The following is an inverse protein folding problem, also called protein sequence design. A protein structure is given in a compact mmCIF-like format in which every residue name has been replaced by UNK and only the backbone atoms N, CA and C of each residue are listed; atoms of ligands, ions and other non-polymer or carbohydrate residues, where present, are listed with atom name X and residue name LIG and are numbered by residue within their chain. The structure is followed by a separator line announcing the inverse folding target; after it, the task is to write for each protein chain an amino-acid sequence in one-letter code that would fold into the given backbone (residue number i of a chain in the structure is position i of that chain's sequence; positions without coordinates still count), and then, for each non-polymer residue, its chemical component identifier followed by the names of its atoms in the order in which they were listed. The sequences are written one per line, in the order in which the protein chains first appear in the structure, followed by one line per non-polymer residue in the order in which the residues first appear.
data_IF_619370748334
#
_entry.id   IF_619370748334
#
_cell.length_a   1.000
_cell.length_b   1.000
_cell.length_c   1.000
_cell.angle_alpha   90.00
_cell.angle_beta   90.00
_cell.angle_gamma   90.00
#
_symmetry.space_group_name_H-M   'P 1'
#
loop_
_entity.id
_entity.type
_entity.pdbx_description
1 polymer ?
#
# COMPACT_ATOMS: atom_id res chain seq x y z
N UNK A 1 13.83 -9.12 -0.57
CA UNK A 1 14.27 -8.02 0.23
C UNK A 1 12.82 -7.53 1.72
N UNK A 2 11.71 -8.39 1.76
CA UNK A 2 10.69 -8.48 2.58
C UNK A 2 11.38 -8.06 4.40
N UNK A 3 11.88 -8.97 4.45
CA UNK A 3 12.82 -8.89 5.53
C UNK A 3 14.02 -7.63 6.62
N UNK A 4 13.87 -7.08 5.16
CA UNK A 4 15.35 -5.66 5.37
C UNK A 4 14.41 -4.65 6.00
N UNK A 5 13.01 -4.59 5.02
CA UNK A 5 12.07 -3.77 5.52
C UNK A 5 11.62 -4.03 7.07
N UNK A 6 11.16 -4.69 7.16
CA UNK A 6 10.84 -5.07 8.42
C UNK A 6 11.58 -4.66 9.36
N UNK A 7 13.06 -5.84 9.61
CA UNK A 7 14.10 -5.36 10.52
C UNK A 7 14.54 -3.18 10.49
N UNK A 8 13.96 -3.39 9.48
CA UNK A 8 14.60 -1.69 9.49
C UNK A 8 13.50 -0.63 9.86
N UNK A 9 12.26 -1.01 9.31
CA UNK A 9 11.14 0.14 10.12
C UNK A 9 11.06 -0.47 11.40
N UNK A 10 11.35 -1.55 12.16
CA UNK A 10 11.95 -1.75 13.01
C UNK A 10 12.60 -0.88 14.40
N UNK A 11 13.65 -1.00 13.71
CA UNK A 11 14.87 -0.52 14.39
C UNK A 11 14.83 0.88 13.66
N UNK A 12 14.18 1.80 12.99
CA UNK A 12 14.03 3.22 13.00
C UNK A 12 12.75 3.50 14.44
N UNK A 13 11.56 3.16 14.01
CA UNK A 13 10.43 2.91 15.47
C UNK A 13 11.28 3.22 16.73
N UNK A 14 12.55 2.10 17.27
CA UNK A 14 12.92 2.24 18.09
C UNK A 14 14.09 3.46 18.54
N UNK A 15 14.46 4.13 17.38
CA UNK A 15 15.25 4.78 17.32
C UNK A 15 14.73 6.47 16.91
N UNK A 16 13.45 6.61 17.36
CA UNK A 16 12.14 7.74 16.69
C UNK A 16 12.64 8.27 15.33
N UNK A 17 12.59 7.31 14.70
CA UNK A 17 12.76 7.53 12.66
C UNK A 17 14.02 7.55 12.25
N UNK A 18 15.57 7.65 13.09
CA UNK A 18 16.85 8.40 12.79
C UNK A 18 17.42 6.81 12.99
N UNK A 19 18.52 6.02 11.87
CA UNK A 19 19.59 4.84 12.51
C UNK A 19 20.81 5.75 12.05
N UNK A 20 22.10 6.00 12.86
CA UNK A 20 23.26 6.54 12.32
C UNK A 20 23.72 5.27 11.20
N UNK A 21 25.03 5.58 10.63
CA UNK A 21 25.44 4.79 9.78
C UNK A 21 25.73 3.34 9.32
N UNK A 22 26.33 3.63 10.87
CA UNK A 22 26.63 1.94 11.68
C UNK A 22 25.38 1.11 11.92
N UNK A 23 24.23 1.62 12.99
CA UNK A 23 23.64 0.82 13.11
C UNK A 23 22.60 0.31 11.76
N UNK A 24 22.57 0.95 10.18
CA UNK A 24 21.47 0.81 9.63
C UNK A 24 22.65 -0.57 8.33
N UNK A 25 23.94 0.26 8.38
CA UNK A 25 25.04 -0.99 7.51
C UNK A 25 24.81 -2.40 8.50
N UNK A 26 24.77 -2.21 9.88
CA UNK A 26 24.76 -3.75 10.63
C UNK A 26 23.34 -4.60 10.52
N UNK A 27 22.12 -3.92 9.78
CA UNK A 27 20.79 -4.25 9.43
C UNK A 27 21.27 -4.91 7.53
N UNK A 28 21.79 -3.56 6.87
CA UNK A 28 21.44 -4.67 6.03
C UNK A 28 22.53 -4.88 5.34
N UNK A 29 23.79 -5.23 5.99
CA UNK A 29 25.18 -6.37 5.59
C UNK A 29 24.59 -7.85 5.98
N UNK A 30 23.63 -7.73 6.84
CA UNK A 30 22.74 -9.01 7.00
C UNK A 30 21.94 -9.97 5.91
N UNK A 31 22.06 -9.25 4.98
CA UNK A 31 20.70 -9.44 3.90
C UNK A 31 21.79 -8.91 2.72
N UNK A 32 22.90 -8.47 2.75
CA UNK A 32 23.86 -8.11 1.26
C UNK A 32 24.20 -9.61 0.71
N UNK A 33 24.23 -9.95 -0.72
CA UNK A 33 25.37 -10.85 -1.16
C UNK A 33 26.88 -10.02 -1.46
N UNK A 34 27.52 -10.75 -1.77
CA UNK A 34 28.55 -10.72 -2.47
C UNK A 34 28.93 -9.37 -3.32
N UNK A 35 28.10 -9.03 -3.71
CA UNK A 35 27.73 -8.33 -4.99
C UNK A 35 27.29 -7.08 -4.55
N UNK A 36 26.56 -6.79 -3.38
CA UNK A 36 25.88 -5.57 -3.01
C UNK A 36 26.24 -4.87 -1.90
N UNK A 37 26.38 -3.97 -2.39
CA UNK A 37 27.55 -2.85 -0.90
C UNK A 37 26.48 -2.09 -0.04
N UNK A 38 26.42 -1.40 1.11
CA UNK A 38 25.36 -1.24 1.61
C UNK A 38 24.77 0.50 0.92
N UNK A 39 25.23 0.70 -0.03
CA UNK A 39 24.39 1.97 -0.75
C UNK A 39 23.61 1.28 -2.07
N UNK A 40 24.48 -0.21 -2.62
CA UNK A 40 23.07 -0.31 -3.16
C UNK A 40 21.90 -0.88 -3.06
N UNK A 41 22.64 -1.79 -1.75
CA UNK A 41 20.90 -1.57 -0.65
C UNK A 41 20.10 -0.37 -0.38
N UNK A 42 20.57 0.50 0.05
CA UNK A 42 19.76 1.87 0.05
C UNK A 42 18.93 2.27 -1.56
N UNK A 43 19.95 2.05 -2.65
CA UNK A 43 19.40 2.35 -3.37
C UNK A 43 17.93 1.67 -3.75
N UNK A 44 18.14 0.44 -3.65
CA UNK A 44 17.07 -0.95 -4.08
C UNK A 44 15.92 -1.00 -2.74
N UNK A 45 16.07 -0.27 -1.94
CA UNK A 45 14.99 0.12 -1.25
C UNK A 45 14.19 1.21 -1.49
N UNK A 46 14.60 2.42 -2.06
CA UNK A 46 14.06 3.25 -2.44
C UNK A 46 13.52 3.08 -4.03
N UNK A 47 13.88 2.51 -5.02
CA UNK A 47 12.97 1.95 -6.02
C UNK A 47 11.84 0.85 -5.00
N UNK A 48 12.40 0.45 -4.67
CA UNK A 48 11.03 -0.67 -4.45
C UNK A 48 10.00 0.00 -3.10
N UNK A 49 10.18 1.30 -3.08
CA UNK A 49 9.23 2.54 -2.37
C UNK A 49 9.47 2.43 -1.07
N UNK A 50 10.31 1.55 -0.61
CA UNK A 50 10.75 1.84 0.98
C UNK A 50 10.69 3.18 1.17
N UNK A 51 10.10 4.35 2.34
CA UNK A 51 10.72 5.56 2.46
C UNK A 51 11.72 6.01 3.54
N UNK A 52 12.86 5.57 3.10
CA UNK A 52 14.03 5.99 3.30
C UNK A 52 15.06 7.37 3.00
N UNK A 53 15.44 7.70 3.73
CA UNK A 53 16.27 9.36 3.47
C UNK A 53 17.54 9.09 4.18
N UNK A 54 18.83 9.52 2.97
CA UNK A 54 19.68 10.13 4.01
C UNK A 54 20.22 10.98 4.55
N UNK A 55 20.40 11.45 5.50
CA UNK A 55 20.89 13.24 5.92
C UNK A 55 22.42 13.08 5.72
N UNK A 56 22.90 14.57 5.81
CA UNK A 56 24.11 15.27 6.04
C UNK A 56 25.13 14.45 6.59
N UNK A 57 25.19 14.06 8.19
CA UNK A 57 25.62 13.81 8.81
C UNK A 57 25.66 11.97 8.87
N UNK A 58 25.90 11.33 7.24
CA UNK A 58 25.75 9.76 7.39
C UNK A 58 24.85 9.21 7.67
N UNK A 59 23.74 9.70 8.63
CA UNK A 59 22.54 9.17 8.80
C UNK A 59 20.98 8.89 8.46
N UNK A 60 20.26 8.10 8.59
CA UNK A 60 19.48 7.71 8.05
C UNK A 60 18.16 8.08 8.28
N UNK A 61 16.88 8.37 7.67
CA UNK A 61 15.32 8.56 7.84
C UNK A 61 14.68 7.57 7.77
N UNK A 62 13.38 7.39 8.85
CA UNK A 62 12.08 6.78 7.71
C UNK A 62 11.33 7.81 7.61
N UNK A 63 10.74 8.75 6.32
CA UNK A 63 10.00 9.92 6.47
C UNK A 63 8.49 9.75 6.97
N UNK A 64 8.19 8.08 6.72
CA UNK A 64 7.00 8.30 7.81
C UNK A 64 6.95 8.48 9.15
N UNK A 65 8.22 8.59 9.84
CA UNK A 65 8.01 9.22 11.07
C UNK A 65 7.95 10.39 11.39
N UNK A 66 8.54 11.59 10.34
CA UNK A 66 8.29 13.48 10.27
C UNK A 66 7.07 13.44 9.56
N UNK A 67 6.64 13.04 8.47
CA UNK A 67 5.52 13.28 7.54
C UNK A 67 4.14 13.37 8.72
N UNK A 68 3.64 14.21 8.59
CA UNK A 68 2.35 14.61 8.84
C UNK A 68 1.37 13.79 7.67
N UNK A 69 0.61 12.87 8.43
CA UNK A 69 -0.36 11.75 7.81
C UNK A 69 -0.91 12.79 7.21
N UNK A 70 -1.28 13.87 7.48
CA UNK A 70 -2.55 14.70 6.27
C UNK A 70 -1.98 15.03 4.73
N UNK A 71 -0.43 15.78 4.96
CA UNK A 71 -0.01 15.43 3.74
C UNK A 71 1.15 14.45 3.10
N UNK A 72 0.59 13.35 3.73
CA UNK A 72 1.36 12.14 3.08
C UNK A 72 0.70 12.08 1.54
N UNK A 73 1.36 10.94 0.93
CA UNK A 73 0.70 10.86 -0.14
C UNK A 73 0.62 9.15 -0.20
N UNK A 74 -0.67 8.59 -0.73
CA UNK A 74 -1.42 7.72 -0.24
C UNK A 74 -1.33 7.08 -1.95
N UNK A 75 -1.30 6.07 -2.35
CA UNK A 75 -1.87 5.34 -3.40
C UNK A 75 -3.05 4.46 -3.03
N UNK A 76 -4.21 4.58 -3.18
CA UNK A 76 -5.27 4.06 -3.08
C UNK A 76 -5.13 3.21 -4.39
N UNK A 77 -4.83 1.35 -4.12
CA UNK A 77 -5.26 0.87 -5.40
C UNK A 77 -6.47 -0.18 -4.82
N UNK A 78 -6.76 -0.73 -5.93
CA UNK A 78 -7.57 -2.13 -6.00
C UNK A 78 -7.64 -2.56 -7.53
N UNK A 79 -7.37 -3.73 -7.12
CA UNK A 79 -7.19 -5.11 -8.52
C UNK A 79 -8.21 -5.62 -9.02
N UNK A 80 -8.37 -6.11 -10.48
CA UNK A 80 -9.05 -7.35 -11.24
C UNK A 80 -8.25 -8.17 -11.41
N UNK A 81 -8.73 -9.51 -10.98
CA UNK A 81 -7.30 -10.85 -11.22
C UNK A 81 -8.16 -11.61 -12.21
N UNK A 82 -7.74 -12.54 -12.91
CA UNK A 82 -7.56 -13.89 -13.67
C UNK A 82 -8.41 -15.18 -12.31
N UNK A 83 -8.42 -14.96 -11.10
CA UNK A 83 -8.22 -15.72 -10.44
C UNK A 83 -7.95 -15.65 -9.35
N UNK A 84 -8.15 -16.51 -8.27
CA UNK A 84 -8.09 -15.72 -6.83
C UNK A 84 -6.47 -16.50 -6.04
N UNK A 85 -5.56 -16.89 -6.61
CA UNK A 85 -4.06 -16.98 -5.67
C UNK A 85 -3.52 -16.37 -7.19
N UNK A 86 -2.23 -15.38 -5.99
CA UNK A 86 -1.32 -14.53 -6.68
C UNK A 86 -0.14 -15.73 -7.37
N UNK A 87 0.45 -17.45 -7.42
CA UNK A 87 0.94 -17.73 -7.46
C UNK A 87 0.60 -18.44 -9.17
N UNK A 88 -0.54 -18.90 -9.38
CA UNK A 88 -1.17 -19.29 -10.09
C UNK A 88 -2.13 -18.46 -11.46
N UNK A 89 -2.68 -17.14 -10.80
CA UNK A 89 -3.43 -16.13 -11.34
C UNK A 89 -2.93 -14.72 -11.68
N UNK A 90 -3.25 -14.12 -12.10
CA UNK A 90 -2.76 -12.43 -12.73
C UNK A 90 -3.48 -11.25 -12.37
N UNK A 91 -3.30 -10.28 -12.55
CA UNK A 91 -3.76 -8.98 -12.27
C UNK A 91 -4.47 -9.05 -13.64
N UNK A 92 -5.10 -8.25 -14.16
CA UNK A 92 -6.17 -8.09 -15.37
C UNK A 92 -6.69 -6.66 -15.18
N UNK A 93 -6.72 -6.08 -14.38
CA UNK A 93 -7.27 -4.49 -14.31
C UNK A 93 -6.60 -4.10 -12.95
N UNK A 94 -6.32 -2.66 -13.30
CA UNK A 94 -5.32 -1.90 -12.08
C UNK A 94 -6.09 -0.21 -11.92
N UNK A 95 -6.98 0.00 -10.83
CA UNK A 95 -7.09 0.72 -10.15
C UNK A 95 -6.47 1.60 -9.00
N UNK A 96 -5.99 2.69 -9.78
CA UNK A 96 -5.21 3.50 -8.55
C UNK A 96 -6.01 5.11 -8.19
N UNK A 97 -5.90 5.20 -7.33
CA UNK A 97 -5.73 7.21 -6.78
C UNK A 97 -4.59 7.34 -6.12
N UNK A 98 -4.03 8.62 -6.26
CA UNK A 98 -2.76 9.26 -5.57
C UNK A 98 -3.59 10.65 -4.76
N UNK A 99 -3.96 10.35 -3.37
CA UNK A 99 -4.01 10.98 -2.67
C UNK A 99 -3.21 11.80 -2.13
N UNK A 100 -3.38 12.96 -1.96
CA UNK A 100 -2.33 13.97 -0.96
C UNK A 100 -2.79 15.66 -0.37
N UNK A 101 -2.91 15.77 1.14
CA UNK A 101 -2.88 16.86 1.32
C UNK A 101 -4.73 16.85 1.14
N UNK A 102 -5.35 15.98 1.20
CA UNK A 102 -6.96 15.21 1.23
C UNK A 102 -7.27 15.25 0.06
N UNK A 103 -6.58 15.51 -1.12
CA UNK A 103 -7.23 15.92 -2.41
C UNK A 103 -6.78 14.58 -3.36
N UNK A 104 -7.02 14.20 -4.59
CA UNK A 104 -6.96 13.63 -5.64
C UNK A 104 -5.70 14.06 -6.40
N UNK A 105 -4.46 14.14 -6.45
CA UNK A 105 -3.30 14.67 -6.89
C UNK A 105 -3.48 13.99 -8.50
N UNK A 106 -3.51 12.58 -8.85
CA UNK A 106 -3.03 11.71 -9.71
C UNK A 106 -4.30 10.38 -9.87
N UNK A 107 -4.47 9.75 -10.48
CA UNK A 107 -4.75 8.58 -11.24
C UNK A 107 -4.62 7.61 -12.16
N UNK A 108 -4.23 6.30 -11.85
CA UNK A 108 -4.15 5.27 -12.98
C UNK A 108 -5.20 4.66 -13.39
N UNK A 109 -5.15 3.97 -14.37
CA UNK A 109 -6.21 3.12 -14.48
C UNK A 109 -6.12 2.42 -16.08
N UNK A 110 -5.97 0.80 -15.99
CA UNK A 110 -5.34 -0.08 -16.91
C UNK A 110 -5.65 -0.94 -17.25
N UNK A 111 -6.35 -1.55 -18.15
CA UNK A 111 -6.37 -3.09 -18.46
C UNK A 111 -5.11 -3.54 -18.55
N UNK A 112 -4.87 -4.87 -18.26
CA UNK A 112 -3.26 -6.16 -18.27
C UNK A 112 -3.79 -6.87 -19.07
N UNK A 113 -3.16 -7.23 -20.18
CA UNK A 113 -3.45 -8.44 -21.12
C UNK A 113 -4.03 -9.81 -20.35
N UNK A 114 -4.34 -10.57 -21.12
CA UNK A 114 -4.52 -12.14 -20.75
C UNK A 114 -4.90 -12.83 -21.88
N UNK A 115 -4.13 -14.07 -21.41
CA UNK A 115 -4.16 -15.34 -22.16
C UNK A 115 -5.61 -15.94 -22.10
N UNK A 116 -6.09 -15.93 -20.54
CA UNK A 116 -7.39 -16.97 -20.74
C UNK A 116 -8.30 -16.24 -19.39
N UNK A 117 -9.47 -15.18 -19.84
CA UNK A 117 -10.08 -14.85 -19.29
C UNK A 117 -11.18 -16.50 -18.65
N UNK A 118 -11.69 -16.60 -17.46
CA UNK A 118 -12.44 -17.28 -16.80
C UNK A 118 -13.93 -16.66 -17.19
N UNK A 119 -15.13 -17.71 -17.70
CA UNK A 119 -16.13 -16.55 -17.63
C UNK A 119 -16.65 -16.39 -16.27
N UNK A 120 -16.80 -17.36 -15.48
CA UNK A 120 -16.89 -16.56 -13.79
C UNK A 120 -16.08 -15.42 -12.87
N UNK A 121 -15.64 -14.97 -13.53
CA UNK A 121 -14.64 -13.40 -13.61
C UNK A 121 -15.07 -12.56 -14.03
N UNK A 122 -15.28 -12.58 -15.83
CA UNK A 122 -15.90 -11.95 -16.17
C UNK A 122 -17.81 -11.53 -16.04
N UNK A 123 -18.26 -12.59 -15.16
CA UNK A 123 -19.73 -12.34 -14.59
C UNK A 123 -19.49 -11.39 -13.61
N UNK A 124 -18.44 -11.60 -12.72
CA UNK A 124 -18.00 -10.51 -11.30
C UNK A 124 -17.65 -9.20 -11.74
N UNK A 125 -16.55 -9.49 -12.85
CA UNK A 125 -15.80 -8.11 -12.87
C UNK A 125 -16.32 -7.32 -14.36
N UNK A 126 -17.29 -7.60 -14.88
CA UNK A 126 -17.75 -7.57 -16.35
C UNK A 126 -16.94 -7.29 -17.21
N UNK A 127 -15.02 -7.49 -16.55
CA UNK A 127 -14.55 -7.50 -17.86
C UNK A 127 -14.47 -8.42 -19.02
N UNK A 128 -14.35 -8.25 -20.36
CA UNK A 128 -14.59 -9.28 -21.34
C UNK A 128 -13.38 -9.30 -22.19
N UNK A 129 -13.10 -10.75 -22.71
CA UNK A 129 -11.84 -10.83 -23.33
C UNK A 129 -11.10 -10.08 -24.21
N UNK A 130 -12.52 -9.40 -24.84
CA UNK A 130 -11.68 -8.33 -25.82
C UNK A 130 -11.62 -6.86 -25.25
N UNK A 131 -11.92 -6.70 -23.94
CA UNK A 131 -11.19 -5.46 -23.07
C UNK A 131 -9.58 -5.74 -22.86
N UNK A 132 -9.03 -7.09 -22.56
CA UNK A 132 -7.69 -7.37 -22.64
C UNK A 132 -6.71 -7.55 -23.57
N UNK A 133 -7.99 -7.79 -25.01
CA UNK A 133 -6.58 -8.14 -26.48
C UNK A 133 -6.17 -6.73 -26.66
N UNK A 134 -4.71 -6.48 -26.86
CA UNK A 134 -4.14 -5.62 -26.82
C UNK A 134 -3.57 -4.17 -25.66
N UNK A 135 -4.00 -4.90 -24.60
CA UNK A 135 -3.90 -4.02 -23.35
C UNK A 135 -2.41 -3.98 -22.99
N UNK A 136 -1.87 -2.90 -22.28
CA UNK A 136 -0.67 -3.89 -21.97
C UNK A 136 -0.17 -4.81 -21.54
N UNK A 137 1.15 -5.29 -21.51
CA UNK A 137 1.90 -6.20 -20.83
C UNK A 137 1.53 -6.36 -19.32
N UNK A 138 1.76 -6.99 -18.78
CA UNK A 138 2.00 -7.82 -17.22
C UNK A 138 3.04 -5.94 -16.81
N UNK A 139 3.72 -7.10 -17.38
CA UNK A 139 5.22 -5.98 -16.96
C UNK A 139 5.20 -4.93 -17.24
N UNK A 140 4.66 -4.13 -18.13
CA UNK A 140 4.38 -2.56 -18.61
C UNK A 140 3.83 -2.00 -17.83
N UNK A 141 2.15 -2.27 -17.24
CA UNK A 141 1.42 -2.23 -16.44
C UNK A 141 1.72 -2.58 -14.54
N UNK A 142 2.30 -3.15 -14.24
CA UNK A 142 3.26 -3.16 -13.20
C UNK A 142 4.18 -2.24 -13.09
N UNK A 143 5.06 -2.49 -14.36
CA UNK A 143 6.03 -1.55 -14.34
C UNK A 143 5.64 0.21 -14.00
N UNK A 144 4.26 0.61 -14.84
CA UNK A 144 3.50 1.97 -14.60
C UNK A 144 3.22 2.31 -13.14
N UNK A 145 2.85 0.93 -12.55
CA UNK A 145 2.27 1.27 -11.35
C UNK A 145 3.33 1.46 -10.23
N UNK A 146 4.50 0.56 -10.14
CA UNK A 146 5.54 0.88 -9.56
C UNK A 146 5.91 2.44 -9.55
N UNK A 147 6.08 3.14 -10.61
CA UNK A 147 6.35 4.38 -10.88
C UNK A 147 5.27 5.67 -10.21
N UNK A 148 4.15 5.30 -10.58
CA UNK A 148 2.81 5.52 -9.83
C UNK A 148 3.13 5.60 -8.42
N UNK A 149 3.13 4.32 -8.29
CA UNK A 149 3.06 4.47 -6.39
C UNK A 149 4.77 4.93 -5.64
N UNK A 150 5.85 5.33 -6.33
CA UNK A 150 6.84 6.02 -5.70
C UNK A 150 6.94 5.21 -4.20
N UNK A 151 7.23 6.43 -3.23
CA UNK A 151 7.00 6.07 -2.12
C UNK A 151 6.02 6.30 -1.49
N UNK A 152 4.68 6.38 -2.03
CA UNK A 152 3.57 6.97 -0.98
C UNK A 152 3.43 5.28 -0.30
N UNK A 153 2.20 5.87 -0.09
CA UNK A 153 1.56 4.83 1.33
C UNK A 153 1.29 3.92 0.03
N UNK A 154 0.94 2.85 0.77
CA UNK A 154 0.14 1.59 -0.26
C UNK A 154 -1.52 1.58 0.37
N UNK A 155 -2.31 1.59 0.15
CA UNK A 155 -4.01 1.64 0.83
C UNK A 155 -4.63 0.69 -0.26
N UNK A 156 -5.35 -0.18 0.85
CA UNK A 156 -6.07 -1.17 -0.43
C UNK A 156 -7.70 -1.59 0.79
N UNK A 157 -8.53 -1.97 0.31
CA UNK A 157 -9.95 -2.34 0.68
C UNK A 157 -9.39 -3.83 0.69
N UNK A 158 -8.91 -4.72 2.27
CA UNK A 158 -8.55 -5.80 2.21
C UNK A 158 -7.36 -5.76 1.50
N UNK A 159 -6.43 -4.87 2.38
CA UNK A 159 -4.91 -4.86 1.30
C UNK A 159 -3.97 -5.82 1.44
N UNK A 160 -4.30 -7.25 2.31
CA UNK A 160 -3.21 -8.27 1.86
C UNK A 160 -3.62 -8.75 0.84
N UNK A 161 -5.09 -9.12 0.17
CA UNK A 161 -5.25 -9.39 -1.03
C UNK A 161 -4.40 -8.64 -2.41
N UNK A 162 -4.94 -7.80 -2.68
CA UNK A 162 -3.92 -6.88 -3.32
C UNK A 162 -2.23 -6.23 -3.48
N UNK A 163 -2.37 -6.37 -2.25
CA UNK A 163 -0.47 -6.43 -1.85
C UNK A 163 -0.23 -7.52 -2.48
N UNK A 164 -0.76 -9.03 -1.70
CA UNK A 164 0.24 -10.33 -2.29
C UNK A 164 0.06 -10.60 -3.52
N UNK A 165 -1.03 -10.51 -4.51
CA UNK A 165 -0.90 -9.99 -5.84
C UNK A 165 0.08 -9.37 -6.70
N UNK A 166 0.13 -8.00 -6.10
CA UNK A 166 0.98 -7.20 -6.61
C UNK A 166 2.82 -7.68 -6.14
N UNK A 167 2.89 -7.78 -5.09
CA UNK A 167 4.36 -8.55 -4.51
C UNK A 167 4.92 -9.32 -5.64
N UNK A 168 3.92 -10.51 -5.56
CA UNK A 168 4.43 -11.37 -6.26
C UNK A 168 4.69 -11.42 -7.86
N UNK A 169 3.54 -10.21 -8.16
CA UNK A 169 3.50 -10.28 -9.57
C UNK A 169 5.34 -9.30 -9.75
N UNK A 170 5.06 -8.08 -8.97
CA UNK A 170 6.32 -7.28 -9.01
C UNK A 170 7.85 -7.97 -9.23
N UNK A 171 7.83 -9.09 -7.91
CA UNK A 171 8.90 -10.03 -8.43
C UNK A 171 8.89 -10.89 -9.29
N UNK A 172 7.99 -11.60 -9.74
CA UNK A 172 8.17 -12.27 -10.99
C UNK A 172 8.73 -11.76 -12.50
N UNK A 173 8.23 -10.00 -12.39
CA UNK A 173 8.78 -9.45 -13.43
C UNK A 173 10.28 -8.52 -13.00
N UNK A 174 10.75 -8.54 -11.85
CA UNK A 174 12.29 -8.12 -11.69
C UNK A 174 11.90 -6.59 -11.11
N UNK A 175 10.84 -6.30 -10.72
CA UNK A 175 9.97 -5.00 -10.31
C UNK A 175 10.73 -5.00 -8.84
N UNK A 176 11.28 -5.71 -7.62
CA UNK A 176 11.39 -5.63 -6.19
C UNK A 176 10.09 -5.94 -5.50
N UNK A 177 10.38 -6.42 -4.52
CA UNK A 177 9.74 -6.10 -3.65
C UNK A 177 8.73 -4.98 -3.53
N UNK A 178 7.47 -4.80 -2.46
CA UNK A 178 6.83 -3.60 -2.26
C UNK A 178 7.58 -2.82 -0.91
N UNK A 179 8.32 -2.70 -0.62
CA UNK A 179 8.58 -1.33 -0.05
C UNK A 179 7.64 -0.32 0.59
N UNK A 180 6.72 -0.26 0.02
CA UNK A 180 5.42 1.04 0.59
C UNK A 180 5.36 0.41 1.93
N UNK A 181 4.92 1.32 3.03
CA UNK A 181 4.25 1.25 3.80
C UNK A 181 2.66 0.78 3.65
N UNK A 182 2.03 -0.08 4.07
CA UNK A 182 0.89 -0.51 3.90
C UNK A 182 -0.21 -0.29 4.64
N UNK A 183 -1.20 0.14 4.26
CA UNK A 183 -2.15 0.66 5.05
C UNK A 183 -3.56 -0.21 4.80
N UNK A 184 -4.83 -0.35 5.21
CA UNK A 184 -5.48 -1.26 5.10
C UNK A 184 -6.65 -0.29 5.77
N UNK A 185 -7.66 0.13 4.54
CA UNK A 185 -8.99 0.81 5.14
C UNK A 185 -9.95 -0.02 6.27
N UNK A 186 -9.92 -1.51 5.88
CA UNK A 186 -11.18 -1.90 6.94
C UNK A 186 -10.34 -1.97 8.01
N UNK A 187 -9.17 -2.55 8.10
CA UNK A 187 -8.58 -2.10 9.60
C UNK A 187 -8.29 -0.77 10.32
N UNK A 188 -8.36 0.18 9.49
CA UNK A 188 -8.34 1.80 10.09
C UNK A 188 -9.74 1.68 10.45
N UNK A 189 -10.96 1.59 9.54
CA UNK A 189 -12.40 1.89 9.68
C UNK A 189 -12.86 0.99 11.43
N UNK A 190 -12.57 -0.21 11.20
CA UNK A 190 -12.41 -0.35 12.93
C UNK A 190 -12.43 -0.36 14.15
N UNK A 191 -11.33 1.02 13.75
CA UNK A 191 -10.68 1.23 14.57
C UNK A 191 -11.20 3.19 14.64
N UNK A 192 -11.90 3.35 13.62
CA UNK A 192 -12.12 5.04 13.61
C UNK A 192 -14.21 5.16 13.77
N UNK A 193 -14.28 4.22 12.98
CA UNK A 193 -16.22 4.52 13.29
C UNK A 193 -16.51 3.39 13.32
N UNK A 194 -17.78 2.94 13.72
CA UNK A 194 -18.32 1.52 14.38
C UNK A 194 -19.53 1.30 12.91
N UNK A 195 -19.20 0.56 12.44
CA UNK A 195 -20.17 -0.58 11.46
C UNK A 195 -20.49 -1.76 11.47
N UNK A 196 -21.98 -2.96 11.39
CA UNK A 196 -22.19 -3.73 11.54
C UNK A 196 -20.81 -4.92 10.62
N UNK A 197 -20.45 -3.99 9.28
CA UNK A 197 -19.71 -5.18 8.73
C UNK A 197 -18.88 -4.31 8.05
N UNK A 198 -17.71 -4.39 7.42
CA UNK A 198 -16.58 -3.53 7.16
C UNK A 198 -15.92 -3.78 5.62
N UNK A 199 -16.80 -4.69 4.57
CA UNK A 199 -16.60 -4.93 3.12
C UNK A 199 -16.91 -3.85 2.74
N UNK A 200 -16.14 -3.34 1.28
CA UNK A 200 -16.53 -2.35 0.63
C UNK A 200 -18.11 -2.15 0.54
N UNK A 201 -18.55 -3.04 -0.45
CA UNK A 201 -19.73 -2.76 -0.81
C UNK A 201 -21.01 -2.31 0.49
N UNK A 202 -20.51 -3.18 1.65
CA UNK A 202 -21.46 -2.62 2.52
C UNK A 202 -21.04 -1.05 2.68
N UNK A 203 -19.74 -1.25 3.42
CA UNK A 203 -19.26 0.43 3.31
C UNK A 203 -19.74 1.38 2.57
N UNK A 204 -19.97 1.32 1.13
CA UNK A 204 -20.40 2.02 0.06
C UNK A 204 -21.98 2.93 0.56
N UNK A 205 -22.76 1.80 0.95
CA UNK A 205 -23.94 1.88 1.36
C UNK A 205 -24.07 2.86 2.49
N UNK A 206 -23.20 2.42 3.86
CA UNK A 206 -23.70 3.02 5.33
C UNK A 206 -23.19 4.27 4.55
N UNK A 207 -22.40 4.37 4.35
CA UNK A 207 -21.56 6.39 4.04
C UNK A 207 -21.96 6.70 3.25
N UNK A 208 -23.18 6.00 2.12
CA UNK A 208 -23.65 6.87 1.64
C UNK A 208 -22.70 7.48 0.40
N UNK A 209 -21.84 6.20 -0.01
CA UNK A 209 -20.97 6.95 -1.38
C UNK A 209 -21.46 6.86 -2.75
N UNK A 210 -21.27 7.50 -3.40
CA UNK A 210 -22.07 7.74 -4.87
C UNK A 210 -21.12 6.72 -5.47
N UNK A 211 -21.31 6.27 -6.05
CA UNK A 211 -20.45 4.97 -6.92
C UNK A 211 -20.90 5.17 -8.62
N UNK A 212 -19.90 5.07 -9.67
CA UNK A 212 -20.30 5.28 -11.36
C UNK A 212 -20.53 3.71 -11.28
N UNK A 213 -20.17 2.53 -10.57
CA UNK A 213 -19.76 1.00 -11.26
C UNK A 213 -19.30 0.45 -10.17
N UNK A 214 -20.39 -0.57 -10.13
CA UNK A 214 -19.43 -1.67 -8.69
C UNK A 214 -18.80 -2.48 -9.85
N UNK A 215 -17.43 -3.18 -8.84
CA UNK A 215 -16.35 -4.12 -9.38
C UNK A 215 -15.63 -3.74 -10.78
N UNK A 216 -15.07 -2.53 -10.44
CA UNK A 216 -14.25 -1.91 -11.73
C UNK A 216 -13.18 -1.64 -10.62
N UNK A 217 -11.83 -1.66 -10.94
CA UNK A 217 -10.79 -1.77 -9.85
C UNK A 217 -10.77 -0.42 -9.70
N UNK A 218 -10.71 0.55 -10.61
CA UNK A 218 -10.66 2.49 -10.56
C UNK A 218 -11.91 2.85 -9.24
N UNK A 219 -12.93 2.41 -9.67
CA UNK A 219 -13.77 2.91 -9.15
C UNK A 219 -13.95 2.11 -7.50
N UNK A 220 -13.75 0.93 -7.16
CA UNK A 220 -13.43 0.58 -5.95
C UNK A 220 -11.83 0.89 -5.29
N UNK A 221 -10.90 1.30 -6.29
CA UNK A 221 -10.12 2.06 -5.26
C UNK A 221 -10.57 3.88 -4.95
N UNK A 222 -11.46 4.33 -5.58
CA UNK A 222 -12.39 5.48 -5.43
C UNK A 222 -12.82 5.65 -3.93
N UNK A 223 -13.97 4.28 -4.17
CA UNK A 223 -14.70 4.60 -3.01
C UNK A 223 -13.84 3.84 -1.51
N UNK A 224 -12.41 3.01 -1.49
CA UNK A 224 -11.67 2.57 -0.64
C UNK A 224 -10.71 4.21 -0.38
N UNK A 225 -10.82 4.64 -1.21
CA UNK A 225 -10.19 6.63 -0.76
C UNK A 225 -11.03 7.34 0.50
N UNK A 226 -12.46 7.18 -0.01
CA UNK A 226 -13.94 7.75 0.64
C UNK A 226 -13.58 6.90 1.77
N UNK A 227 -13.77 5.78 2.17
CA UNK A 227 -13.60 5.12 3.16
C UNK A 227 -12.47 5.32 3.99
N UNK A 228 -11.06 5.82 2.98
CA UNK A 228 -10.42 6.01 4.71
C UNK A 228 -10.35 7.90 4.80
N UNK A 229 -10.59 8.50 3.48
CA UNK A 229 -11.13 10.20 4.46
C UNK A 229 -12.34 9.87 5.45
N UNK A 230 -13.12 9.02 5.52
CA UNK A 230 -13.99 9.12 6.36
C UNK A 230 -12.93 8.33 7.32
N UNK A 231 -12.08 7.54 7.82
CA UNK A 231 -11.81 7.35 8.77
C UNK A 231 -10.75 8.07 9.24
N UNK A 232 -10.47 8.70 8.80
CA UNK A 232 -9.43 10.06 9.23
C UNK A 232 -10.28 11.52 9.77
N UNK A 233 -11.30 11.67 10.11
CA UNK A 233 -12.07 12.54 10.65
C UNK A 233 -12.14 12.24 12.27
N UNK A 234 -12.14 11.00 12.47
CA UNK A 234 -12.22 10.24 14.08
C UNK A 234 -11.24 9.72 15.09
N UNK A 235 -9.69 10.31 13.63
CA UNK A 235 -8.44 9.91 14.31
C UNK A 235 -8.51 10.39 15.97
N UNK A 236 -7.75 10.00 16.98
CA UNK A 236 -6.95 10.40 17.95
C UNK A 236 -6.15 11.64 18.03
N UNK A 237 -6.43 12.80 18.65
CA UNK A 237 -5.75 13.57 18.56
C UNK A 237 -4.40 13.85 18.43
N UNK A 238 -3.41 11.99 19.45
CA UNK A 238 -1.75 11.98 19.34
C UNK A 238 -1.61 11.62 17.93
N UNK A 239 -2.36 11.34 16.86
CA UNK A 239 -1.84 10.56 15.86
C UNK A 239 -1.47 12.07 15.20
N UNK A 240 -0.28 11.89 15.04
CA UNK A 240 0.30 13.65 14.20
C UNK A 240 1.32 12.85 12.66
N UNK A 241 1.57 11.90 12.91
CA UNK A 241 2.75 11.12 11.82
C UNK A 241 2.26 10.35 11.41
N UNK A 242 2.06 9.97 10.01
CA UNK A 242 2.16 8.99 9.08
C UNK A 242 2.43 7.28 9.39
N UNK A 243 3.58 7.24 10.53
CA UNK A 243 3.59 5.97 11.04
C UNK A 243 3.02 5.62 12.49
N UNK A 244 2.63 6.97 13.12
CA UNK A 244 1.45 6.96 14.25
C UNK A 244 0.44 6.38 13.39
N UNK A 245 -0.25 6.81 12.55
CA UNK A 245 -1.32 6.11 11.57
C UNK A 245 -0.93 4.78 11.51
N UNK A 246 -0.33 4.04 10.66
CA UNK A 246 -0.19 2.90 10.20
C UNK A 246 0.02 2.02 11.45
N UNK A 247 0.54 2.27 13.10
CA UNK A 247 0.45 1.98 13.88
C UNK A 247 -0.64 1.20 14.51
N UNK A 248 -1.41 2.38 14.86
CA UNK A 248 -2.98 2.67 15.14
C UNK A 248 -3.88 2.07 13.85
N UNK A 249 -3.79 1.59 13.04
CA UNK A 249 -4.78 0.72 12.34
C UNK A 249 -4.27 -0.57 12.72
N UNK A 250 -3.03 -0.89 12.61
CA UNK A 250 -2.78 -2.66 13.28
C UNK A 250 -2.72 -2.81 14.77
N UNK A 251 -2.96 -1.39 15.68
CA UNK A 251 -3.13 -1.76 16.98
C UNK A 251 -4.40 -3.29 17.73
N UNK A 252 -4.15 -3.90 18.64
CA UNK A 252 -5.64 -4.16 18.82
C UNK A 252 -6.20 -3.19 19.69
N UNK A 253 -7.34 -3.79 19.52
CA UNK A 253 -8.39 -3.18 21.23
C UNK A 253 -7.63 -3.09 22.19
N UNK A 254 -6.95 -4.09 22.55
CA UNK A 254 -6.74 -4.53 23.98
C UNK A 254 -5.47 -3.52 24.36
N UNK A 255 -4.67 -3.30 23.73
CA UNK A 255 -2.66 -1.79 23.85
C UNK A 255 -3.76 -0.61 23.90
N UNK A 256 -5.01 -0.31 23.03
CA UNK A 256 -5.69 0.59 23.69
C UNK A 256 -6.07 1.23 25.11
N UNK A 257 -6.73 0.43 25.79
CA UNK A 257 -6.63 0.47 27.03
C UNK A 257 -5.76 0.88 27.87
N UNK A 258 -4.75 0.34 27.40
CA UNK A 258 -3.47 0.17 28.13
C UNK A 258 -2.96 1.78 28.00
N UNK A 259 -2.85 2.21 26.73
CA UNK A 259 -1.73 3.14 26.26
C UNK A 259 -2.95 4.72 27.13
N UNK A 260 -4.40 4.42 26.93
CA UNK A 260 -5.38 5.28 27.23
C UNK A 260 -5.34 5.73 29.14
N UNK A 261 -4.76 4.61 29.73
CA UNK A 261 -4.35 4.48 31.19
C UNK A 261 -3.19 4.96 31.50
N UNK A 262 -2.30 4.79 31.05
CA UNK A 262 -0.67 5.49 30.50
C UNK A 262 -0.53 7.00 30.33
N UNK A 263 -1.32 7.57 29.51
CA UNK A 263 -0.99 8.81 29.72
C UNK A 263 -2.65 9.98 30.18
#
# INVERSE_FOLDING_TARGET
MQKVFNELTTAFRKNNGVLREEQYQCIVTKYTTLLEDSDTIFFLLQASGYPISKIEEGSYTLKTCFNSYESQRYCVIDIETNGSKPGTSQVIEIGAVMIQNAKIVDRLETFVECAFLPEYISKITGIEPMDLMGAPTRKEALSKLRHFMSDAVFVAHNADFDYGFLDASFERFGLGNIGNPKLCTIELARRTFESERYGLAYLIDFLGIETATHHRAFSDALCAAKVMEKSFETLPEYISTTDELLQFSKSSRKERRLKKEEG
#
